data_IF_078322818316
#
_entry.id   IF_078322818316
#
_cell.length_a   1.000
_cell.length_b   1.000
_cell.length_c   1.000
_cell.angle_alpha   90.00
_cell.angle_beta   90.00
_cell.angle_gamma   90.00
#
_symmetry.space_group_name_H-M   'P 1'
#
loop_
_entity.id
_entity.type
_entity.pdbx_description
1 polymer ?
#
# COMPACT_ATOMS: atom_id res chain seq x y z
N UNK A 1 9.04 2.40 7.49
CA UNK A 1 10.31 2.34 7.32
C UNK A 1 10.89 2.50 5.40
N UNK A 2 10.00 3.06 4.60
CA UNK A 2 10.08 3.61 3.70
C UNK A 2 10.43 5.01 3.42
N UNK A 3 9.94 6.10 4.47
CA UNK A 3 10.62 7.61 5.25
C UNK A 3 11.61 7.04 5.60
N UNK A 4 12.69 6.63 6.35
CA UNK A 4 13.81 6.35 7.30
C UNK A 4 14.50 6.18 5.71
N UNK A 5 14.11 5.24 4.99
CA UNK A 5 14.90 4.65 3.75
C UNK A 5 15.39 6.46 2.51
N UNK A 6 13.68 7.02 2.09
CA UNK A 6 13.63 8.07 1.78
C UNK A 6 14.80 8.94 2.22
N UNK A 7 14.69 9.35 4.19
CA UNK A 7 15.35 10.57 4.79
C UNK A 7 17.43 10.32 4.32
N UNK A 8 17.22 8.95 4.47
CA UNK A 8 19.07 8.34 4.07
C UNK A 8 19.43 8.59 2.83
N UNK A 9 18.50 7.92 1.77
CA UNK A 9 18.68 8.86 0.51
C UNK A 9 18.90 10.49 0.37
N UNK A 10 18.46 11.48 0.77
CA UNK A 10 18.23 12.80 0.82
C UNK A 10 19.11 13.55 1.50
N UNK A 11 19.65 12.74 2.88
CA UNK A 11 20.91 13.12 3.59
C UNK A 11 22.20 13.06 3.05
N UNK A 12 22.41 12.59 1.46
CA UNK A 12 23.12 12.83 0.81
C UNK A 12 23.38 13.90 0.28
N UNK A 13 22.04 14.84 0.10
CA UNK A 13 22.06 16.25 -0.62
C UNK A 13 21.64 17.57 0.36
N UNK A 14 20.87 17.04 1.47
CA UNK A 14 20.31 17.79 2.14
C UNK A 14 20.38 17.58 3.46
N UNK A 15 20.19 18.82 4.77
CA UNK A 15 20.15 18.48 5.75
C UNK A 15 19.04 18.13 6.18
N UNK A 16 19.11 16.75 6.64
CA UNK A 16 17.50 16.18 6.74
C UNK A 16 17.40 16.13 8.38
N UNK A 17 16.04 16.03 8.61
CA UNK A 17 15.54 15.87 10.22
C UNK A 17 14.60 14.91 10.13
N UNK A 18 14.33 14.08 10.68
CA UNK A 18 13.02 13.03 11.04
C UNK A 18 12.57 13.19 11.98
N UNK A 19 11.31 13.09 12.26
CA UNK A 19 10.53 13.14 13.46
C UNK A 19 9.32 11.84 13.23
N UNK A 20 8.51 11.23 14.55
CA UNK A 20 8.03 10.04 14.57
C UNK A 20 8.88 8.85 14.71
N UNK A 21 9.82 8.72 15.01
CA UNK A 21 10.68 7.46 14.86
C UNK A 21 11.43 6.96 16.08
N UNK A 22 11.01 7.48 17.38
CA UNK A 22 11.17 7.30 18.84
C UNK A 22 11.19 5.75 18.94
N UNK A 23 10.58 5.09 18.46
CA UNK A 23 10.32 3.74 18.36
C UNK A 23 11.14 3.05 17.58
N UNK A 24 11.83 3.77 16.58
CA UNK A 24 12.83 2.79 15.63
C UNK A 24 14.22 2.42 15.83
N UNK A 25 14.62 1.90 16.06
CA UNK A 25 16.24 1.97 16.40
C UNK A 25 17.08 2.14 14.97
N UNK A 26 16.66 1.84 14.08
CA UNK A 26 17.56 2.13 12.55
C UNK A 26 17.54 3.10 12.57
N UNK A 27 16.82 4.12 13.40
CA UNK A 27 16.95 5.90 12.94
C UNK A 27 17.86 6.60 13.37
N UNK A 28 19.22 5.49 14.26
CA UNK A 28 20.17 6.37 15.03
C UNK A 28 20.84 7.01 14.41
N UNK A 29 21.34 6.15 12.81
CA UNK A 29 21.75 6.89 12.16
C UNK A 29 21.45 8.54 11.16
N UNK A 30 20.56 9.04 11.52
CA UNK A 30 19.72 10.33 11.04
C UNK A 30 19.52 11.29 12.45
N UNK A 31 19.32 12.61 12.17
CA UNK A 31 19.31 14.08 12.70
C UNK A 31 18.04 13.28 13.46
N UNK A 32 17.24 12.93 14.70
CA UNK A 32 16.22 12.89 15.61
C UNK A 32 15.95 14.73 15.78
N UNK A 33 14.91 14.97 15.37
CA UNK A 33 14.02 16.15 15.65
C UNK A 33 13.12 16.01 17.42
N UNK A 34 13.78 16.34 18.60
CA UNK A 34 13.15 16.38 19.50
C UNK A 34 12.48 17.78 19.64
N UNK A 35 12.79 18.85 19.04
CA UNK A 35 12.60 20.30 19.07
C UNK A 35 11.97 20.92 18.59
N UNK A 36 10.83 21.74 18.03
CA UNK A 36 9.42 22.59 17.83
C UNK A 36 10.23 23.17 16.71
N UNK A 37 11.86 23.76 17.61
CA UNK A 37 12.34 25.05 16.71
C UNK A 37 12.62 24.81 15.05
N UNK A 38 12.67 23.96 14.48
CA UNK A 38 12.91 23.80 13.45
C UNK A 38 12.57 24.26 12.30
N UNK A 39 12.77 25.33 11.55
CA UNK A 39 11.97 25.85 10.20
C UNK A 39 12.80 24.97 8.91
N UNK A 40 11.75 24.22 7.96
CA UNK A 40 12.06 23.73 6.81
C UNK A 40 11.78 24.59 5.91
N UNK A 41 12.63 24.38 4.75
CA UNK A 41 12.30 24.15 3.19
C UNK A 41 11.49 23.38 2.63
N UNK A 42 10.95 22.29 2.83
CA UNK A 42 10.41 21.30 2.60
C UNK A 42 9.77 20.48 3.67
N UNK A 43 8.72 19.74 3.56
CA UNK A 43 8.27 18.40 4.36
C UNK A 43 7.68 17.36 3.80
N UNK A 44 8.17 16.45 4.53
CA UNK A 44 7.88 15.32 3.23
C UNK A 44 7.37 14.23 4.16
N UNK A 45 5.19 14.43 4.31
CA UNK A 45 4.98 13.08 4.64
C UNK A 45 4.80 11.97 4.45
N UNK A 46 4.63 10.77 5.08
CA UNK A 46 4.15 9.41 4.75
C UNK A 46 2.87 9.23 3.54
N UNK A 47 2.77 7.92 3.57
CA UNK A 47 1.88 7.69 2.46
C UNK A 47 1.33 6.16 3.31
N UNK A 48 -0.34 6.60 3.77
CA UNK A 48 -0.56 8.18 3.54
C UNK A 48 -0.16 8.94 4.36
N UNK A 49 -0.69 10.19 4.56
CA UNK A 49 -0.44 11.17 5.11
C UNK A 49 -0.89 10.82 6.73
N UNK A 50 -2.14 10.54 6.42
CA UNK A 50 -2.98 10.21 8.07
C UNK A 50 -4.11 9.23 8.00
N UNK A 51 -4.42 9.04 9.13
CA UNK A 51 -5.52 7.90 8.81
C UNK A 51 -6.63 8.69 9.55
N UNK A 52 -6.60 9.56 10.44
CA UNK A 52 -8.11 10.11 10.89
C UNK A 52 -8.05 11.68 10.69
N UNK A 53 -7.62 11.71 9.55
CA UNK A 53 -7.55 13.49 9.19
C UNK A 53 -6.98 14.51 9.57
N UNK A 54 -6.50 14.43 10.74
CA UNK A 54 -5.84 15.47 12.01
C UNK A 54 -4.59 14.55 12.09
N UNK A 55 -4.06 13.14 13.00
CA UNK A 55 -2.97 13.52 12.75
C UNK A 55 -1.59 12.48 12.01
N UNK A 56 -0.83 13.03 12.04
CA UNK A 56 0.18 12.05 11.49
C UNK A 56 -0.13 10.68 11.42
N UNK A 57 0.17 10.08 10.43
CA UNK A 57 0.83 8.90 10.08
C UNK A 57 2.14 8.35 10.40
N UNK A 58 1.98 7.94 11.86
CA UNK A 58 3.56 7.75 12.24
C UNK A 58 3.70 6.30 13.63
N UNK A 59 3.48 5.41 12.85
CA UNK A 59 3.55 4.26 13.52
C UNK A 59 4.62 3.64 14.55
N UNK A 60 5.84 4.22 14.44
CA UNK A 60 7.29 4.14 15.14
C UNK A 60 7.44 5.42 16.11
N UNK A 61 6.53 6.34 16.09
CA UNK A 61 5.95 7.15 17.73
C UNK A 61 5.39 7.12 18.57
N UNK A 62 6.27 7.59 20.04
CA UNK A 62 4.90 7.37 20.88
C UNK A 62 4.09 8.36 21.26
N UNK A 63 4.43 9.22 20.47
CA UNK A 63 3.95 10.50 20.46
C UNK A 63 2.28 10.86 19.60
N UNK A 64 1.46 11.29 19.63
CA UNK A 64 0.21 11.78 18.62
C UNK A 64 1.04 13.00 18.20
N UNK A 65 1.38 13.04 17.07
CA UNK A 65 1.74 13.88 15.84
C UNK A 65 0.44 14.63 15.18
N UNK A 66 0.47 16.11 15.49
CA UNK A 66 -0.87 16.72 14.50
C UNK A 66 -0.21 17.46 13.63
N UNK A 67 -0.83 17.19 12.11
CA UNK A 67 -0.40 17.66 11.01
C UNK A 67 -0.32 19.47 10.91
N UNK A 68 -1.08 19.99 11.94
CA UNK A 68 -1.66 21.43 12.23
C UNK A 68 0.34 22.16 12.52
N UNK A 69 0.57 21.15 13.46
CA UNK A 69 1.72 21.40 13.79
C UNK A 69 3.14 21.93 13.40
N UNK A 70 3.07 21.26 12.03
CA UNK A 70 4.16 20.92 11.00
C UNK A 70 3.93 22.61 10.46
N UNK A 71 2.81 23.18 10.00
CA UNK A 71 2.84 24.52 9.60
C UNK A 71 3.77 25.57 9.91
N UNK A 72 3.57 25.82 11.04
CA UNK A 72 4.48 26.53 11.60
C UNK A 72 6.31 26.43 11.53
N UNK A 73 6.26 25.65 11.11
CA UNK A 73 7.76 24.76 10.56
C UNK A 73 8.04 25.35 9.34
N UNK A 74 7.21 25.81 8.28
CA UNK A 74 7.44 25.89 6.96
C UNK A 74 7.73 27.25 7.17
N UNK A 75 8.81 27.70 6.04
CA UNK A 75 9.27 28.90 5.57
C UNK A 75 8.05 29.25 4.32
N UNK A 76 7.54 30.88 4.27
CA UNK A 76 7.24 31.14 3.27
C UNK A 76 7.35 30.59 1.71
N UNK A 77 8.50 30.08 1.06
CA UNK A 77 8.98 29.88 -0.28
C UNK A 77 8.68 28.13 -0.17
N UNK A 78 8.36 27.37 0.91
CA UNK A 78 8.24 25.96 0.86
C UNK A 78 7.59 25.20 0.09
N UNK A 79 7.33 23.75 0.05
CA UNK A 79 6.38 22.90 -0.38
C UNK A 79 6.30 21.85 0.57
N UNK A 80 5.35 21.49 0.57
CA UNK A 80 4.62 19.79 1.11
C UNK A 80 4.39 19.18 0.20
N UNK A 81 5.74 17.80 0.65
CA UNK A 81 5.27 16.56 -0.33
C UNK A 81 4.73 15.61 0.31
N UNK A 82 3.56 14.22 -0.05
CA UNK A 82 3.18 13.54 1.21
C UNK A 82 2.28 12.37 -0.09
N UNK A 83 1.40 11.61 0.43
CA UNK A 83 1.03 10.89 -0.28
C UNK A 83 -0.78 10.74 0.25
N UNK A 84 -1.79 10.81 -0.47
CA UNK A 84 -3.24 10.54 -0.02
C UNK A 84 -3.51 11.95 1.04
N UNK A 85 -3.38 13.16 0.58
CA UNK A 85 -3.84 14.03 1.38
C UNK A 85 -5.13 14.40 1.09
N UNK A 86 -6.05 13.88 1.64
CA UNK A 86 -7.58 14.77 2.03
C UNK A 86 -7.73 16.23 1.84
N UNK A 87 -8.72 16.24 1.18
CA UNK A 87 -9.38 18.08 1.11
C UNK A 87 -8.91 18.85 2.54
N UNK A 88 -9.24 18.42 3.79
CA UNK A 88 -9.35 18.86 4.54
C UNK A 88 -7.80 19.08 5.34
N UNK A 89 -6.80 18.09 4.90
CA UNK A 89 -6.15 18.35 4.99
C UNK A 89 -4.63 19.25 4.16
N UNK A 90 -5.39 19.51 3.06
CA UNK A 90 -4.66 20.24 1.79
C UNK A 90 -4.85 21.65 2.14
N UNK A 91 -6.30 22.10 2.83
CA UNK A 91 -6.92 23.47 2.83
C UNK A 91 -6.02 24.36 3.86
N UNK A 92 -5.48 23.16 5.00
CA UNK A 92 -4.81 23.88 6.06
C UNK A 92 -3.42 24.46 5.66
N UNK A 93 -2.79 24.11 4.75
CA UNK A 93 -1.56 24.44 3.95
C UNK A 93 -1.68 25.32 2.92
N UNK A 94 -1.02 26.79 3.26
CA UNK A 94 -0.85 27.71 2.74
C UNK A 94 0.43 28.25 1.31
N UNK A 95 0.68 26.95 0.95
CA UNK A 95 2.00 26.19 0.77
C UNK A 95 1.90 25.23 -0.52
N UNK A 96 2.44 25.51 -1.67
CA UNK A 96 2.29 24.35 -2.62
C UNK A 96 2.54 23.28 -2.18
N UNK A 97 1.30 21.99 -2.48
CA UNK A 97 1.44 20.33 -2.24
C UNK A 97 1.43 19.71 -3.35
N UNK A 98 2.49 18.82 -3.17
CA UNK A 98 2.86 17.25 -3.85
C UNK A 98 2.28 16.24 -3.48
N UNK A 99 0.97 15.65 -4.25
CA UNK A 99 0.70 14.62 -4.00
C UNK A 99 1.51 13.49 -4.90
N UNK A 100 2.90 12.66 -4.07
CA UNK A 100 3.28 12.03 -5.23
C UNK A 100 1.99 10.38 -5.23
N UNK A 101 1.13 9.69 -4.33
CA UNK A 101 0.72 9.37 -5.21
C UNK A 101 -0.38 9.37 -6.22
N UNK A 102 -0.68 10.62 -6.32
CA UNK A 102 -1.45 10.79 -7.65
C UNK A 102 -0.34 10.49 -8.83
N UNK A 103 0.62 10.18 -8.80
CA UNK A 103 1.35 9.79 -10.11
C UNK A 103 0.96 8.38 -10.39
N UNK A 104 0.76 8.47 -11.71
CA UNK A 104 0.82 6.76 -12.12
C UNK A 104 2.10 6.00 -12.19
N UNK A 105 2.88 6.19 -12.91
CA UNK A 105 3.93 5.00 -12.54
C UNK A 105 5.01 5.15 -11.18
N UNK A 106 4.49 6.27 -10.06
CA UNK A 106 4.36 5.79 -8.80
C UNK A 106 3.79 4.27 -7.91
N UNK A 107 2.29 4.76 -8.71
CA UNK A 107 1.55 3.63 -8.06
C UNK A 107 1.45 2.19 -8.82
N UNK A 108 1.99 2.73 -9.94
CA UNK A 108 1.96 1.51 -10.87
C UNK A 108 3.76 0.19 -10.10
N UNK A 109 4.79 1.35 -9.58
CA UNK A 109 6.09 0.59 -9.09
C UNK A 109 5.47 0.18 -7.27
N UNK A 110 4.92 1.22 -7.14
CA UNK A 110 4.57 0.73 -5.46
C UNK A 110 3.28 -0.85 -5.46
N UNK A 111 2.67 -0.96 -6.99
CA UNK A 111 1.90 -2.10 -6.77
C UNK A 111 2.74 -3.58 -7.06
N UNK A 112 4.26 -3.27 -7.74
CA UNK A 112 5.09 -4.56 -7.70
C UNK A 112 5.56 -4.63 -6.28
N UNK A 113 6.23 -4.03 -5.42
CA UNK A 113 6.44 -3.92 -3.94
C UNK A 113 5.45 -4.55 -2.95
N UNK A 114 4.03 -3.83 -3.35
CA UNK A 114 2.77 -4.75 -2.75
C UNK A 114 2.45 -6.22 -3.31
N UNK A 115 2.81 -6.23 -4.63
CA UNK A 115 2.51 -7.95 -4.57
C UNK A 115 3.87 -8.46 -4.52
N UNK A 116 5.06 -8.42 -4.28
CA UNK A 116 6.12 -8.98 -3.79
C UNK A 116 5.70 -9.18 -2.11
N UNK A 117 5.51 -8.16 -0.97
CA UNK A 117 5.07 -8.27 0.13
C UNK A 117 3.74 -9.39 0.48
N UNK A 118 2.42 -9.45 -0.58
CA UNK A 118 1.97 -10.19 -0.93
C UNK A 118 2.10 -11.71 -0.96
N UNK A 119 3.22 -12.21 -1.77
CA UNK A 119 3.29 -13.36 -2.17
C UNK A 119 4.48 -13.82 -0.89
N UNK A 120 5.46 -12.61 -0.36
CA UNK A 120 5.97 -13.70 1.01
C UNK A 120 5.05 -13.66 1.99
N UNK A 121 4.01 -13.01 2.45
CA UNK A 121 2.87 -13.44 3.32
C UNK A 121 2.13 -14.73 2.68
N UNK A 122 1.59 -14.94 1.72
CA UNK A 122 1.46 -16.57 1.49
C UNK A 122 2.67 -17.61 1.61
N UNK A 123 3.57 -17.21 1.58
CA UNK A 123 4.68 -18.16 1.59
C UNK A 123 5.26 -18.18 2.68
N UNK A 124 4.82 -17.17 3.91
CA UNK A 124 4.85 -17.51 5.52
C UNK A 124 3.84 -18.45 6.01
N UNK A 125 2.62 -18.18 5.65
CA UNK A 125 1.51 -18.40 6.21
C UNK A 125 0.62 -19.71 5.38
N UNK A 126 1.12 -20.50 4.04
CA UNK A 126 0.64 -21.66 3.36
C UNK A 126 1.59 -22.68 4.03
N UNK A 127 1.24 -23.47 3.88
CA UNK A 127 1.13 -25.23 4.16
C UNK A 127 2.44 -25.50 2.69
N UNK A 128 1.30 -25.22 2.01
CA UNK A 128 1.20 -25.77 0.46
C UNK A 128 2.53 -24.83 -0.45
N UNK A 129 2.82 -25.29 -1.14
CA UNK A 129 3.79 -24.79 -2.25
C UNK A 129 2.86 -23.77 -3.02
N UNK A 130 3.60 -22.28 -3.70
CA UNK A 130 2.68 -21.83 -4.92
C UNK A 130 2.62 -22.65 -6.45
N UNK A 131 3.76 -23.32 -6.13
CA UNK A 131 3.86 -24.16 -7.71
C UNK A 131 2.60 -25.40 -7.75
N UNK A 132 1.38 -25.04 -8.64
CA UNK A 132 0.37 -25.90 -8.59
C UNK A 132 -0.70 -25.32 -8.05
N UNK A 133 -0.78 -24.42 -6.75
CA UNK A 133 -1.55 -24.01 -5.96
C UNK A 133 -2.57 -23.31 -7.09
N UNK A 134 -3.70 -23.84 -6.78
CA UNK A 134 -4.59 -23.10 -7.33
C UNK A 134 -5.17 -21.67 -6.50
N UNK A 135 -5.26 -20.54 -6.99
CA UNK A 135 -4.87 -19.30 -6.95
C UNK A 135 -6.36 -18.15 -7.12
N UNK A 136 -6.77 -17.42 -6.51
CA UNK A 136 -7.75 -16.56 -7.18
C UNK A 136 -7.04 -15.15 -6.53
N UNK A 137 -7.11 -14.16 -7.66
CA UNK A 137 -7.38 -12.82 -7.19
C UNK A 137 -8.30 -12.37 -7.58
N UNK A 138 -9.11 -11.52 -6.91
CA UNK A 138 -10.09 -10.91 -6.70
C UNK A 138 -9.47 -9.47 -7.51
N UNK A 139 -10.56 -8.70 -8.40
CA UNK A 139 -9.95 -7.25 -9.09
C UNK A 139 -8.91 -7.76 -10.78
N UNK A 140 -8.67 -6.96 -11.27
CA UNK A 140 -7.09 -7.00 -12.01
C UNK A 140 -6.71 -5.20 -12.48
N UNK A 141 -6.43 -4.89 -11.26
CA UNK A 141 -5.60 -3.39 -11.14
C UNK A 141 -4.22 -4.33 -11.09
N UNK A 142 -3.88 -2.61 -10.50
CA UNK A 142 -2.24 -2.58 -10.93
C UNK A 142 -1.54 -4.06 -9.73
N UNK A 143 -2.00 -4.11 -8.59
CA UNK A 143 -1.22 -5.13 -7.83
C UNK A 143 -1.78 -6.11 -8.52
N UNK A 144 -3.06 -6.58 -8.66
CA UNK A 144 -3.58 -7.98 -9.11
C UNK A 144 -2.57 -7.84 -10.22
N UNK A 145 -2.45 -7.14 -11.14
CA UNK A 145 -1.75 -7.92 -12.38
C UNK A 145 0.05 -7.93 -12.05
N UNK A 146 0.46 -7.23 -11.29
CA UNK A 146 2.09 -7.26 -10.70
C UNK A 146 1.81 -9.61 -10.53
N UNK A 147 0.99 -9.06 -9.35
CA UNK A 147 0.49 -10.96 -8.59
C UNK A 147 0.67 -11.88 -10.00
N UNK A 148 -0.26 -11.65 -10.61
CA UNK A 148 -0.82 -13.03 -11.27
C UNK A 148 0.78 -12.69 -12.61
N UNK A 149 1.16 -11.83 -12.32
CA UNK A 149 2.26 -12.09 -13.28
C UNK A 149 3.37 -13.05 -12.83
N UNK A 150 3.25 -12.47 -11.62
CA UNK A 150 5.04 -13.48 -10.79
C UNK A 150 4.11 -14.74 -10.64
N UNK A 151 3.10 -15.22 -9.90
CA UNK A 151 2.35 -16.36 -9.71
C UNK A 151 2.19 -17.50 -10.80
N UNK A 152 2.07 -16.96 -12.28
CA UNK A 152 1.94 -17.34 -13.53
C UNK A 152 3.33 -18.01 -13.81
N UNK A 153 4.42 -17.51 -12.86
CA UNK A 153 5.91 -17.78 -13.36
C UNK A 153 6.09 -19.31 -12.55
N UNK A 154 5.76 -18.64 -11.56
CA UNK A 154 5.83 -19.81 -9.98
C UNK A 154 5.31 -21.08 -10.54
N UNK A 155 3.96 -20.98 -11.61
CA UNK A 155 3.59 -22.42 -12.07
C UNK A 155 2.49 -22.40 -11.35
N UNK A 156 1.99 -21.28 -10.82
CA UNK A 156 0.45 -21.68 -9.90
C UNK A 156 -0.71 -21.56 -10.97
N UNK A 157 -1.94 -21.99 -10.80
CA UNK A 157 -2.99 -22.14 -11.26
C UNK A 157 -3.96 -20.87 -10.91
N UNK A 158 -3.40 -19.90 -11.71
CA UNK A 158 -4.15 -18.75 -11.34
C UNK A 158 -5.31 -18.50 -12.22
N UNK A 159 -6.65 -17.63 -11.41
CA UNK A 159 -7.52 -17.60 -11.76
C UNK A 159 -7.64 -16.09 -11.21
N UNK A 160 -8.53 -14.76 -12.01
CA UNK A 160 -8.72 -13.90 -11.78
C UNK A 160 -10.70 -13.66 -11.88
N UNK A 161 -11.44 -12.72 -10.60
CA UNK A 161 -12.53 -12.59 -10.58
C UNK A 161 -12.66 -11.24 -10.50
N UNK A 162 -13.26 -10.59 -11.86
CA UNK A 162 -13.32 -9.35 -12.19
C UNK A 162 -14.82 -8.83 -12.54
N UNK A 163 -15.32 -7.39 -11.92
CA UNK A 163 -16.40 -7.31 -12.40
C UNK A 163 -16.48 -6.76 -14.10
N UNK A 164 -15.23 -5.80 -14.43
CA UNK A 164 -15.69 -5.43 -15.55
C UNK A 164 -15.09 -6.22 -16.96
N UNK A 165 -15.43 -6.91 -17.91
CA UNK A 165 -15.73 -7.30 -18.29
C UNK A 165 -14.00 -7.45 -19.37
N UNK A 166 -13.74 -6.10 -19.71
CA UNK A 166 -12.38 -5.49 -19.93
C UNK A 166 -11.08 -6.60 -19.38
N UNK A 167 -11.42 -6.59 -18.04
CA UNK A 167 -10.47 -6.75 -17.20
C UNK A 167 -10.11 -8.47 -16.70
N UNK A 168 -11.80 -9.19 -17.41
CA UNK A 168 -11.53 -10.65 -17.67
C UNK A 168 -10.99 -10.75 -19.36
N UNK A 169 -10.94 -9.95 -19.83
CA UNK A 169 -10.47 -10.48 -21.22
C UNK A 169 -8.54 -10.20 -20.95
N UNK A 170 -8.32 -9.21 -20.44
CA UNK A 170 -7.10 -9.03 -19.90
C UNK A 170 -6.43 -9.83 -19.33
N UNK A 171 -7.26 -10.78 -18.38
CA UNK A 171 -6.66 -11.96 -17.03
C UNK A 171 -6.38 -12.82 -18.31
N UNK A 172 -7.64 -12.96 -19.12
CA UNK A 172 -7.19 -14.21 -20.04
C UNK A 172 -5.60 -14.23 -21.24
N UNK A 173 -5.77 -12.81 -21.43
CA UNK A 173 -4.26 -12.38 -22.18
C UNK A 173 -3.39 -12.70 -21.12
N UNK A 174 -3.04 -12.72 -19.83
CA UNK A 174 -2.23 -12.30 -19.25
C UNK A 174 -2.21 -13.83 -19.27
N UNK A 175 -2.50 -15.05 -19.62
CA UNK A 175 -2.58 -16.23 -19.49
C UNK A 175 -3.40 -16.95 -18.47
N UNK A 176 -3.97 -16.23 -17.15
CA UNK A 176 -5.00 -16.72 -16.27
C UNK A 176 -6.32 -17.29 -16.85
N UNK A 177 -6.88 -17.88 -15.71
CA UNK A 177 -8.34 -18.47 -15.87
C UNK A 177 -9.33 -17.17 -15.53
N UNK A 178 -10.40 -16.83 -16.06
CA UNK A 178 -11.10 -15.94 -15.66
C UNK A 178 -12.75 -16.22 -15.06
N UNK A 179 -12.94 -15.62 -14.16
CA UNK A 179 -14.81 -15.51 -13.21
C UNK A 179 -15.21 -14.60 -13.28
N UNK A 180 -16.38 -14.54 -13.28
CA UNK A 180 -17.48 -13.11 -13.16
C UNK A 180 -17.01 -12.88 -11.44
N UNK A 181 -17.00 -11.76 -10.59
CA UNK A 181 -17.01 -11.77 -9.48
C UNK A 181 -18.82 -11.99 -8.99
N UNK A 182 -19.89 -12.06 -9.58
CA UNK A 182 -20.67 -12.43 -9.05
C UNK A 182 -20.72 -13.87 -8.36
N UNK A 183 -19.81 -14.39 -9.05
CA UNK A 183 -20.19 -16.34 -8.31
C UNK A 183 -18.83 -16.53 -7.74
N UNK A 184 -18.83 -15.22 -6.83
CA UNK A 184 -17.18 -15.31 -5.90
C UNK A 184 -17.37 -16.65 -4.66
N UNK A 185 -19.24 -16.41 -4.28
CA UNK A 185 -19.52 -17.21 -3.09
C UNK A 185 -19.23 -18.68 -4.01
N UNK A 186 -19.67 -18.91 -5.25
CA UNK A 186 -19.63 -20.48 -5.74
C UNK A 186 -18.49 -20.87 -5.92
N UNK A 187 -17.15 -20.26 -6.18
CA UNK A 187 -16.05 -20.82 -6.22
C UNK A 187 -14.53 -20.59 -5.42
N UNK A 188 -14.79 -19.76 -4.99
CA UNK A 188 -14.11 -19.49 -3.52
C UNK A 188 -13.56 -20.50 -2.83
N UNK A 189 -14.27 -21.67 -2.07
CA UNK A 189 -14.16 -22.55 -1.84
C UNK A 189 -13.10 -23.51 -2.67
N UNK A 190 -13.25 -23.49 -4.05
CA UNK A 190 -12.34 -24.19 -5.12
C UNK A 190 -10.80 -23.50 -4.75
N UNK A 191 -10.03 -23.15 -4.08
CA UNK A 191 -8.55 -22.29 -4.10
C UNK A 191 -8.27 -22.81 -2.88
N UNK A 192 -6.78 -22.40 -3.10
CA UNK A 192 -6.07 -23.08 -1.88
C UNK A 192 -5.50 -21.68 -1.10
N UNK A 193 -5.03 -20.40 -2.49
CA UNK A 193 -4.86 -19.29 -1.85
C UNK A 193 -5.89 -18.25 -2.61
N UNK A 194 -6.62 -17.44 -1.80
CA UNK A 194 -7.52 -15.81 -2.20
C UNK A 194 -6.24 -14.36 -1.80
N UNK A 195 -6.26 -13.76 -3.16
CA UNK A 195 -5.66 -12.36 -2.98
C UNK A 195 -6.69 -11.33 -3.29
N UNK A 196 -7.57 -10.83 -2.34
CA UNK A 196 -8.17 -10.12 -2.36
C UNK A 196 -7.80 -8.36 -2.73
N UNK A 197 -7.27 -8.03 -3.74
CA UNK A 197 -7.05 -6.39 -4.40
C UNK A 197 -8.41 -5.69 -4.32
N UNK A 198 -9.36 -5.69 -4.19
CA UNK A 198 -10.46 -5.00 -4.30
C UNK A 198 -11.18 -4.30 -3.27
N UNK A 199 -11.49 -3.08 -2.94
CA UNK A 199 -10.97 -2.30 -1.35
C UNK A 199 -12.22 -2.03 -1.09
N UNK A 200 -13.15 -2.61 -1.30
CA UNK A 200 -14.44 -2.66 -1.07
C UNK A 200 -14.96 -4.08 -0.66
N UNK A 201 -15.79 -4.41 0.31
CA UNK A 201 -15.80 -5.60 1.27
C UNK A 201 -17.01 -6.48 0.33
N UNK A 202 -16.35 -7.11 -0.54
CA UNK A 202 -16.45 -8.63 -1.16
C UNK A 202 -16.84 -9.60 -0.62
N UNK A 203 -16.05 -9.87 0.38
CA UNK A 203 -16.20 -11.37 1.15
C UNK A 203 -16.91 -11.19 2.55
N UNK A 204 -17.96 -11.17 1.84
CA UNK A 204 -19.38 -10.86 2.97
C UNK A 204 -19.21 -12.44 3.87
N UNK A 205 -20.48 -12.33 4.72
CA UNK A 205 -20.69 -14.25 4.92
C UNK A 205 -20.95 -15.17 4.48
N UNK A 206 -22.00 -14.89 3.43
CA UNK A 206 -22.03 -16.00 2.30
C UNK A 206 -20.63 -16.37 1.50
N UNK A 207 -19.53 -15.53 1.71
CA UNK A 207 -18.47 -15.88 0.59
C UNK A 207 -17.98 -16.88 1.75
N UNK A 208 -17.30 -15.90 2.64
CA UNK A 208 -17.10 -16.56 3.79
C UNK A 208 -17.26 -18.51 4.46
N UNK A 209 -18.39 -18.28 4.23
CA UNK A 209 -19.00 -20.14 4.86
C UNK A 209 -18.60 -20.92 4.14
N UNK A 210 -18.21 -20.53 2.45
CA UNK A 210 -17.97 -21.38 2.02
C UNK A 210 -16.54 -21.63 1.84
N UNK A 211 -15.72 -20.96 2.40
CA UNK A 211 -14.09 -20.85 2.56
C UNK A 211 -13.84 -21.79 3.86
N UNK A 212 -13.05 -23.30 3.59
CA UNK A 212 -12.90 -23.54 5.19
C UNK A 212 -11.36 -24.21 5.51
N UNK A 213 -10.51 -23.55 4.78
CA UNK A 213 -9.05 -23.97 4.45
C UNK A 213 -7.98 -23.07 3.81
N UNK A 214 -8.81 -21.57 3.26
CA UNK A 214 -8.28 -21.19 2.75
C UNK A 214 -6.74 -19.73 3.13
N UNK A 215 -6.08 -19.38 2.85
CA UNK A 215 -5.12 -18.23 3.14
C UNK A 215 -5.64 -17.36 1.97
N UNK A 216 -6.47 -15.99 3.14
CA UNK A 216 -7.23 -15.09 2.37
C UNK A 216 -5.95 -13.83 2.69
N UNK A 217 -5.25 -13.05 1.81
CA UNK A 217 -4.77 -12.11 2.18
C UNK A 217 -5.43 -10.82 1.62
N UNK A 218 -5.60 -10.00 2.53
CA UNK A 218 -6.39 -8.79 1.78
C UNK A 218 -4.88 -7.84 1.63
N UNK A 219 -5.16 -7.17 0.20
CA UNK A 219 -4.08 -6.00 -0.29
C UNK A 219 -5.16 -5.15 -0.59
N UNK A 220 -4.55 -3.46 -0.03
CA UNK A 220 -4.93 -2.43 -0.22
C UNK A 220 -3.95 -1.58 -0.84
N UNK A 221 -4.55 -0.59 -1.44
CA UNK A 221 -3.88 0.35 -2.10
C UNK A 221 -3.55 1.66 -1.18
#
# INVERSE_FOLDING_TARGET
>A
LRQLYLARRLSDFYDVIITGFDKCSDASDILLSETNDNIADGIIFPLPVSLDGKSLNAPFSDKTLLISDFIAKLKKNSAVYGGMFSSEISDIFSVPIYDYSEREEFSVINAEATAEGALQTALEKSDETIFKSRILITGFGRIAKALARILLVMGADVTVSARKKSDIAWAEIYGCKAADICRLADIAGSYDIIFNTVPVLIFDKNVLDNISKIILIFLSE
#
